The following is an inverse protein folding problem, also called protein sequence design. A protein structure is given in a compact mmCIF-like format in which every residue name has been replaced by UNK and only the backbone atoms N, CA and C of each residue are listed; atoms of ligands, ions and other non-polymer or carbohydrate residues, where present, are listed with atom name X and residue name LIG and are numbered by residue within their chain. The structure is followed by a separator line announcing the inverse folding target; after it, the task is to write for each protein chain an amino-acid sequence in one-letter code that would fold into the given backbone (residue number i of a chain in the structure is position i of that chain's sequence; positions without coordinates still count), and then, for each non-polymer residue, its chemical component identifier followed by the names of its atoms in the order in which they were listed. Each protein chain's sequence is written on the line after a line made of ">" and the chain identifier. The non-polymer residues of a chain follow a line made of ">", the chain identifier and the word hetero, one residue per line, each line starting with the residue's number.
data_IF_721372843090
#
_entry.id   IF_721372843090
#
_cell.length_a   1.000
_cell.length_b   1.000
_cell.length_c   1.000
_cell.angle_alpha   90.00
_cell.angle_beta   90.00
_cell.angle_gamma   90.00
#
_symmetry.space_group_name_H-M   'P 1'
#
loop_
_entity.id
_entity.type
_entity.pdbx_description
1 polymer ?
#
# COMPACT_ATOMS: atom_id res chain seq x y z
N UNK A 1 -0.63 9.77 13.08
CA UNK A 1 -1.12 10.53 11.95
C UNK A 1 -0.07 10.64 10.38
N UNK A 2 -0.64 10.77 9.62
CA UNK A 2 0.01 10.76 8.14
C UNK A 2 -0.65 11.96 7.55
N UNK A 3 -0.10 12.63 6.66
CA UNK A 3 -0.41 13.81 5.82
C UNK A 3 0.51 13.27 3.89
N UNK A 4 -0.33 13.64 3.29
CA UNK A 4 0.59 13.68 2.17
C UNK A 4 0.04 13.99 1.06
N UNK A 5 0.65 14.79 0.10
CA UNK A 5 0.48 15.41 -1.15
C UNK A 5 0.68 14.72 -1.72
N UNK A 6 -0.05 14.59 -3.30
CA UNK A 6 -0.17 13.88 -4.57
C UNK A 6 0.29 14.82 -6.00
N UNK A 7 0.93 15.13 -6.73
CA UNK A 7 1.55 15.31 -7.70
C UNK A 7 1.12 14.46 -8.73
N UNK A 8 -0.28 14.50 -9.71
CA UNK A 8 -0.28 13.49 -11.32
C UNK A 8 0.29 14.40 -11.82
N UNK A 9 0.38 14.05 -13.18
CA UNK A 9 1.20 14.29 -14.46
C UNK A 9 -0.50 15.18 -15.21
N UNK A 10 -1.45 14.63 -15.16
CA UNK A 10 -2.63 15.59 -15.96
C UNK A 10 -3.31 15.96 -15.11
N UNK A 11 -3.56 15.59 -13.97
CA UNK A 11 -4.70 15.91 -13.57
C UNK A 11 -4.41 16.41 -12.08
N UNK A 12 -3.23 17.46 -12.26
CA UNK A 12 -2.80 18.65 -10.77
C UNK A 12 -2.39 18.21 -9.38
N UNK A 13 -3.30 18.39 -8.62
CA UNK A 13 -2.67 18.08 -6.89
C UNK A 13 -3.99 17.79 -6.03
N UNK A 14 -3.25 16.49 -5.29
CA UNK A 14 -4.13 16.00 -4.76
C UNK A 14 -3.48 16.07 -3.36
N UNK A 15 -4.68 15.90 -1.97
CA UNK A 15 -4.24 15.57 -0.43
C UNK A 15 -5.03 14.67 -0.13
N UNK A 16 -4.22 13.78 1.11
CA UNK A 16 -4.66 13.20 1.74
C UNK A 16 -3.93 13.70 3.56
N UNK A 17 -5.11 13.03 4.27
CA UNK A 17 -4.70 12.64 5.80
C UNK A 17 -5.55 11.69 6.19
N UNK A 18 -4.61 10.79 7.02
CA UNK A 18 -5.15 9.70 7.70
C UNK A 18 -4.65 9.74 9.38
N UNK A 19 -5.46 9.22 10.47
CA UNK A 19 -5.04 8.88 11.17
C UNK A 19 -5.15 7.54 11.63
N UNK A 20 -4.30 6.96 12.31
CA UNK A 20 -4.64 5.31 12.86
C UNK A 20 -4.54 5.54 14.74
N UNK A 21 -5.12 4.58 14.91
CA UNK A 21 -4.75 3.78 16.36
C UNK A 21 -4.82 2.33 16.74
N UNK A 22 -3.44 1.64 17.39
CA UNK A 22 -2.90 0.91 17.39
C UNK A 22 -3.82 0.19 19.22
N UNK A 23 -4.41 -0.86 18.97
CA UNK A 23 -4.99 -1.19 20.33
C UNK A 23 -4.89 -3.02 20.07
N UNK A 24 -5.45 -3.55 21.28
CA UNK A 24 -5.39 -5.20 21.40
C UNK A 24 -6.58 -5.79 20.74
N UNK A 25 -7.37 -4.48 20.13
CA UNK A 25 -7.98 -5.02 19.03
C UNK A 25 -7.98 -4.81 18.00
N UNK A 26 -6.69 -4.75 17.56
CA UNK A 26 -5.90 -4.28 16.03
C UNK A 26 -6.01 -2.94 16.06
N UNK A 27 -5.43 -2.57 14.45
CA UNK A 27 -5.31 -1.10 13.95
C UNK A 27 -6.27 -0.61 13.27
N UNK A 28 -7.17 0.57 13.83
CA UNK A 28 -7.97 1.14 13.55
C UNK A 28 -7.67 2.90 12.32
N UNK A 29 -8.26 2.79 11.51
CA UNK A 29 -7.61 4.34 10.63
C UNK A 29 -8.78 4.82 9.68
N UNK A 30 -8.73 5.79 10.32
CA UNK A 30 -9.63 6.77 9.22
C UNK A 30 -9.01 7.97 8.33
N UNK A 31 -8.97 8.07 7.26
CA UNK A 31 -8.71 9.17 6.13
C UNK A 31 -9.52 9.91 5.34
N UNK A 32 -8.94 10.60 4.73
CA UNK A 32 -10.08 11.89 3.74
C UNK A 32 -8.88 11.74 2.53
N UNK A 33 -9.18 11.69 1.33
CA UNK A 33 -8.75 12.04 0.25
C UNK A 33 -9.61 13.05 -0.57
N UNK A 34 -8.59 14.40 -1.15
CA UNK A 34 -9.55 15.04 -2.11
C UNK A 34 -8.13 15.71 -3.51
N UNK A 35 -9.07 15.09 -3.73
CA UNK A 35 -7.97 15.28 -5.74
C UNK A 35 -9.25 16.74 -6.31
N UNK A 36 -9.02 18.00 -6.81
CA UNK A 36 -10.42 18.67 -7.50
C UNK A 36 -10.91 18.78 -8.82
N UNK A 37 -9.32 18.12 -9.53
CA UNK A 37 -9.15 17.76 -11.40
C UNK A 37 -9.81 16.51 -11.53
N UNK A 38 -9.32 15.58 -10.63
CA UNK A 38 -10.22 14.43 -10.26
C UNK A 38 -11.50 14.00 -9.92
N UNK A 39 -12.56 15.22 -9.87
CA UNK A 39 -13.96 15.09 -9.03
C UNK A 39 -13.85 14.22 -7.71
N UNK A 40 -12.55 14.36 -7.27
CA UNK A 40 -12.25 12.97 -6.31
C UNK A 40 -12.11 13.79 -4.79
N UNK A 41 -13.04 13.04 -3.99
CA UNK A 41 -13.49 13.64 -2.53
C UNK A 41 -13.64 12.36 -2.01
N UNK A 42 -12.88 11.56 -0.94
CA UNK A 42 -13.48 10.26 -0.11
C UNK A 42 -13.11 9.99 1.52
N UNK A 43 -13.95 9.86 1.83
CA UNK A 43 -13.81 9.81 3.63
C UNK A 43 -13.47 8.10 3.30
N UNK A 44 -12.30 7.80 4.13
CA UNK A 44 -11.71 6.33 4.65
C UNK A 44 -11.83 5.95 5.60
N UNK A 45 -12.38 4.61 6.03
CA UNK A 45 -11.97 3.64 7.19
C UNK A 45 -11.26 2.31 6.77
N UNK A 46 -10.82 1.46 8.00
CA UNK A 46 -10.19 0.06 7.97
C UNK A 46 -9.89 -0.04 9.35
N UNK A 47 -9.98 -1.42 9.07
CA UNK A 47 -9.50 -2.38 10.68
C UNK A 47 -8.68 -3.48 9.74
N UNK A 48 -7.29 -3.78 10.45
CA UNK A 48 -6.49 -4.94 10.25
C UNK A 48 -6.29 -5.26 11.70
N UNK A 49 -5.96 -6.68 12.14
CA UNK A 49 -5.17 -7.44 13.15
C UNK A 49 -4.33 -8.67 12.72
N UNK A 50 -3.34 -9.24 13.17
CA UNK A 50 -2.76 -10.14 13.00
C UNK A 50 -2.78 -10.82 13.96
N UNK A 51 -3.05 -12.44 13.84
CA UNK A 51 -3.06 -13.60 14.79
C UNK A 51 -2.39 -14.46 14.30
N UNK A 52 -1.87 -15.18 15.24
CA UNK A 52 -1.21 -16.31 15.42
C UNK A 52 0.94 -16.20 15.69
N UNK A 53 1.31 -17.21 15.77
CA UNK A 53 2.61 -16.96 15.83
C UNK A 53 3.51 -17.35 14.75
N UNK A 54 3.28 -18.96 14.89
CA UNK A 54 3.79 -19.61 13.71
C UNK A 54 3.17 -19.67 12.23
N UNK A 55 2.34 -19.22 12.52
CA UNK A 55 1.36 -18.86 10.73
C UNK A 55 0.44 -17.61 11.37
N UNK A 56 0.91 -16.65 10.72
CA UNK A 56 0.09 -15.33 11.29
C UNK A 56 -0.86 -15.17 9.88
N UNK A 57 -2.05 -14.66 10.85
CA UNK A 57 -3.29 -14.67 9.87
C UNK A 57 -3.48 -13.11 10.09
N UNK A 58 -3.57 -12.31 9.12
CA UNK A 58 -3.60 -10.97 8.51
C UNK A 58 -5.40 -10.38 8.11
N UNK A 59 -6.43 -10.81 8.76
CA UNK A 59 -8.08 -10.02 7.75
C UNK A 59 -7.78 -8.67 7.90
N UNK A 60 -8.30 -8.10 6.91
CA UNK A 60 -8.69 -6.30 6.90
C UNK A 60 -9.82 -6.21 6.63
N UNK A 61 -10.58 -5.14 6.77
CA UNK A 61 -11.83 -4.57 6.60
C UNK A 61 -11.28 -3.13 5.86
N UNK A 62 -12.58 -2.62 4.72
CA UNK A 62 -11.88 -1.14 4.30
C UNK A 62 -13.17 -0.43 4.37
N UNK A 63 -13.63 0.63 4.49
CA UNK A 63 -14.76 1.12 4.13
C UNK A 63 -14.61 2.48 3.22
N UNK A 64 -15.39 2.94 2.80
CA UNK A 64 -15.62 4.20 2.27
C UNK A 64 -16.86 5.01 1.62
N UNK A 65 -16.86 6.50 1.85
CA UNK A 65 -17.57 7.59 1.21
C UNK A 65 -17.97 7.13 -0.45
N UNK A 66 -19.61 6.98 -0.87
CA UNK A 66 -20.14 6.65 -1.92
C UNK A 66 -20.02 4.90 -1.81
N UNK A 67 -20.12 4.45 -0.90
CA UNK A 67 -20.41 2.95 -0.55
C UNK A 67 -19.61 2.03 -0.68
N UNK A 68 -18.28 1.68 -0.53
CA UNK A 68 -16.99 1.17 -1.02
C UNK A 68 -17.22 0.05 0.49
N UNK A 69 -17.03 -1.12 0.22
CA UNK A 69 -16.71 -2.13 0.93
C UNK A 69 -15.88 -3.08 0.38
N UNK A 70 -14.55 -3.35 0.80
CA UNK A 70 -13.62 -4.48 0.69
C UNK A 70 -12.96 -4.80 1.94
N UNK A 71 -12.25 -5.96 1.83
CA UNK A 71 -11.46 -6.69 2.80
C UNK A 71 -10.68 -7.84 1.98
N UNK A 72 -9.56 -8.12 2.63
CA UNK A 72 -8.64 -8.83 2.38
C UNK A 72 -8.01 -10.53 3.71
N UNK A 73 -7.84 -11.21 3.40
CA UNK A 73 -6.67 -12.13 4.08
C UNK A 73 -5.49 -12.33 3.68
N UNK A 74 -4.55 -11.66 4.57
CA UNK A 74 -3.42 -12.65 4.18
C UNK A 74 -2.68 -13.45 5.12
N UNK A 75 -2.04 -14.83 4.91
CA UNK A 75 -1.17 -15.78 5.45
C UNK A 75 -0.19 -15.28 5.66
N UNK A 76 1.13 -15.55 6.40
CA UNK A 76 2.44 -15.56 6.46
C UNK A 76 2.99 -16.77 7.23
N UNK A 77 3.97 -17.15 7.04
CA UNK A 77 4.45 -18.51 8.27
C UNK A 77 6.52 -18.17 7.45
N UNK A 78 6.85 -18.64 9.32
CA UNK A 78 8.25 -18.66 9.02
C UNK A 78 8.98 -17.66 9.91
N UNK A 79 10.38 -17.96 10.13
CA UNK A 79 10.35 -16.49 11.01
C UNK A 79 11.95 -15.78 10.19
N UNK A 80 13.22 -16.68 10.16
CA UNK A 80 14.01 -15.75 8.94
C UNK A 80 13.68 -15.46 7.73
N UNK A 81 13.50 -16.95 7.05
CA UNK A 81 12.35 -16.77 5.54
C UNK A 81 11.49 -17.17 6.01
N UNK A 82 10.60 -16.56 5.12
CA UNK A 82 8.85 -16.04 5.35
C UNK A 82 8.53 -16.38 3.80
N UNK A 83 7.29 -16.94 4.14
CA UNK A 83 6.63 -17.44 2.57
C UNK A 83 5.08 -16.44 3.27
N UNK A 84 4.49 -15.98 2.01
CA UNK A 84 2.73 -15.91 2.39
C UNK A 84 1.82 -15.77 1.33
N UNK A 85 0.50 -15.74 1.32
CA UNK A 85 -0.32 -15.42 0.23
C UNK A 85 -1.40 -14.67 1.00
N UNK A 86 -1.75 -14.38 -0.38
CA UNK A 86 -3.43 -13.27 0.22
C UNK A 86 -4.18 -13.27 -0.82
N UNK A 87 -5.14 -12.60 0.09
CA UNK A 87 -6.64 -12.82 -1.31
C UNK A 87 -7.44 -11.28 -0.95
N UNK A 88 -7.63 -10.42 -1.85
CA UNK A 88 -8.82 -9.40 -1.63
C UNK A 88 -9.70 -9.15 -2.02
N UNK A 89 -10.52 -8.95 -1.86
CA UNK A 89 -12.45 -8.45 -2.24
C UNK A 89 -12.75 -7.39 -2.20
N UNK A 90 -13.40 -7.13 -3.05
CA UNK A 90 -14.17 -5.93 -2.80
C UNK A 90 -15.83 -6.05 -3.27
N UNK A 91 -17.50 -4.63 -3.08
CA UNK A 91 -17.99 -4.92 -3.78
C UNK A 91 -18.02 -3.70 -4.92
N UNK A 92 -16.90 -3.62 -5.68
CA UNK A 92 -16.56 -3.58 -7.29
C UNK A 92 -16.88 -1.94 -7.06
N UNK A 93 -17.50 -1.11 -5.87
CA UNK A 93 -17.72 0.48 -5.83
C UNK A 93 -15.97 1.12 -5.77
N UNK A 94 -16.48 2.37 -6.54
CA UNK A 94 -15.10 2.97 -6.70
C UNK A 94 -14.16 3.46 -5.30
N UNK A 95 -12.99 3.10 -5.12
CA UNK A 95 -11.99 3.29 -3.74
C UNK A 95 -10.76 4.02 -4.65
N UNK A 96 -10.51 5.05 -3.98
CA UNK A 96 -8.79 5.33 -4.31
C UNK A 96 -7.91 4.93 -3.03
N UNK A 97 -7.33 3.91 -3.51
CA UNK A 97 -6.45 2.99 -3.42
C UNK A 97 -5.33 3.70 -3.64
N UNK A 98 -4.44 4.44 -2.42
CA UNK A 98 -3.52 4.82 -1.98
C UNK A 98 -2.42 3.54 -1.70
N UNK A 99 -2.17 2.85 -1.46
CA UNK A 99 -1.40 1.79 -1.61
C UNK A 99 -0.83 0.97 -3.53
N UNK A 100 -1.68 1.64 -4.29
CA UNK A 100 -1.43 1.94 -5.74
C UNK A 100 -1.65 0.00 -5.98
N UNK A 101 -2.07 -0.87 -5.27
CA UNK A 101 -2.12 -2.36 -5.39
C UNK A 101 -4.13 -2.78 -5.84
N UNK A 102 -4.11 -3.46 -6.71
CA UNK A 102 -5.65 -3.59 -7.06
C UNK A 102 -5.89 -4.43 -5.51
N UNK A 103 -7.34 -4.16 -5.09
CA UNK A 103 -8.34 -4.69 -4.22
C UNK A 103 -8.51 -6.06 -4.47
N UNK A 104 -9.58 -6.36 -5.29
CA UNK A 104 -9.71 -7.69 -5.93
C UNK A 104 -8.68 -8.37 -6.53
N UNK A 105 -7.53 -8.59 -5.21
CA UNK A 105 -7.06 -9.71 -6.23
C UNK A 105 -6.24 -11.06 -5.28
N UNK A 106 -5.29 -11.70 -5.74
CA UNK A 106 -4.27 -12.61 -4.96
C UNK A 106 -2.97 -11.87 -5.07
N UNK A 107 -2.17 -12.39 -4.21
CA UNK A 107 -0.99 -12.17 -4.02
C UNK A 107 -0.15 -13.25 -3.14
N UNK A 108 1.07 -13.16 -3.64
CA UNK A 108 2.52 -13.85 -3.21
C UNK A 108 3.30 -12.93 -2.43
N UNK A 109 4.24 -13.57 -1.10
CA UNK A 109 5.17 -13.06 -0.58
C UNK A 109 5.78 -13.81 0.10
N UNK A 110 7.42 -13.47 -0.40
CA UNK A 110 8.44 -14.30 -0.11
C UNK A 110 9.57 -13.53 0.29
N UNK A 111 10.37 -13.35 1.56
CA UNK A 111 11.25 -12.91 1.75
C UNK A 111 12.38 -13.29 3.41
N UNK A 112 12.99 -12.30 3.53
CA UNK A 112 13.97 -13.07 4.58
C UNK A 112 14.43 -11.66 5.39
N UNK A 113 14.03 -11.99 6.88
CA UNK A 113 14.38 -11.07 7.87
C UNK A 113 15.23 -11.71 9.14
N UNK A 114 17.07 -10.96 8.96
CA UNK A 114 17.80 -10.99 9.67
C UNK A 114 17.28 -10.48 11.18
N UNK A 115 18.28 -11.17 12.04
CA UNK A 115 18.43 -10.72 13.47
C UNK A 115 18.53 -9.44 13.71
N UNK A 116 19.66 -8.64 12.75
CA UNK A 116 19.61 -7.48 13.24
C UNK A 116 18.53 -6.51 12.43
N UNK A 117 17.87 -7.17 11.97
CA UNK A 117 16.12 -6.05 12.14
C UNK A 117 16.11 -5.74 10.36
N UNK A 118 17.27 -6.38 9.66
CA UNK A 118 17.36 -5.72 7.66
C UNK A 118 16.44 -7.05 7.24
N UNK A 119 15.84 -6.23 6.67
CA UNK A 119 14.74 -7.49 5.81
C UNK A 119 14.72 -6.81 4.30
N UNK A 120 14.16 -8.33 3.77
CA UNK A 120 14.40 -8.30 2.51
C UNK A 120 12.65 -8.84 2.04
N UNK A 121 11.69 -8.20 1.06
CA UNK A 121 10.67 -8.51 0.73
C UNK A 121 10.56 -8.49 -0.66
N UNK A 122 10.02 -9.70 -1.27
CA UNK A 122 9.59 -9.53 -2.71
C UNK A 122 7.89 -10.15 -2.68
N UNK A 123 7.11 -9.17 -2.85
CA UNK A 123 5.42 -9.27 -3.16
C UNK A 123 5.41 -9.20 -4.46
N UNK A 124 4.23 -10.41 -5.13
CA UNK A 124 3.86 -10.36 -6.32
C UNK A 124 2.20 -10.12 -6.12
N UNK A 125 1.56 -9.15 -6.88
CA UNK A 125 -0.12 -8.75 -6.37
C UNK A 125 -0.51 -8.93 -7.72
N UNK A 126 -1.88 -9.54 -7.92
CA UNK A 126 -2.72 -9.66 -9.30
C UNK A 126 -3.87 -9.62 -9.27
N UNK A 127 -4.70 -8.59 -10.19
CA UNK A 127 -5.81 -8.22 -10.04
C UNK A 127 -6.43 -9.54 -10.21
N UNK A 128 -7.48 -10.50 -9.95
CA UNK A 128 -8.31 -11.72 -10.18
C UNK A 128 -9.55 -11.59 -10.46
N UNK A 129 -10.27 -10.45 -10.99
CA UNK A 129 -11.13 -9.89 -11.27
C UNK A 129 -11.58 -8.93 -12.59
N UNK A 130 -11.61 -7.87 -12.15
CA UNK A 130 -12.30 -7.44 -13.33
C UNK A 130 -10.93 -6.83 -14.48
N UNK A 131 -9.37 -6.43 -14.07
CA UNK A 131 -8.32 -6.50 -14.76
C UNK A 131 -7.11 -7.39 -15.06
N UNK A 132 -7.79 -8.99 -14.76
CA UNK A 132 -6.36 -9.98 -14.98
C UNK A 132 -5.06 -9.60 -15.08
N UNK A 133 -5.06 -8.61 -16.35
CA UNK A 133 -3.06 -8.40 -17.01
C UNK A 133 -2.87 -7.49 -15.74
N UNK A 134 -3.93 -6.35 -14.96
CA UNK A 134 -2.76 -5.67 -14.02
C UNK A 134 -2.15 -6.54 -12.73
N UNK A 135 -0.81 -6.14 -12.83
CA UNK A 135 -0.16 -6.88 -11.56
C UNK A 135 1.02 -6.18 -11.22
N UNK A 136 1.60 -6.32 -9.69
CA UNK A 136 2.54 -5.93 -9.49
C UNK A 136 3.82 -6.65 -8.92
N UNK A 137 4.81 -6.58 -8.50
CA UNK A 137 6.09 -6.46 -8.37
C UNK A 137 6.62 -5.66 -7.87
N UNK A 138 6.84 -6.05 -6.40
CA UNK A 138 7.67 -5.22 -5.01
C UNK A 138 8.84 -6.06 -4.89
N UNK A 139 9.61 -4.97 -4.33
CA UNK A 139 11.42 -6.05 -4.10
C UNK A 139 11.24 -4.52 -2.72
N UNK A 140 10.99 -5.11 -1.73
CA UNK A 140 11.11 -4.05 -0.74
C UNK A 140 12.68 -4.50 0.60
N UNK A 141 13.39 -3.39 0.82
CA UNK A 141 14.24 -3.36 1.04
C UNK A 141 14.59 -2.51 2.48
N UNK A 142 14.50 -3.15 4.12
CA UNK A 142 14.25 -1.97 4.89
C UNK A 142 15.75 -2.49 5.79
N UNK A 143 15.78 -1.60 6.03
CA UNK A 143 17.24 -1.17 6.75
C UNK A 143 17.45 -0.59 8.51
N UNK A 144 17.90 -1.18 9.45
CA UNK A 144 17.64 -0.55 10.91
C UNK A 144 19.01 0.57 10.48
N UNK A 145 19.10 1.69 11.37
CA UNK A 145 19.85 2.22 11.73
C UNK A 145 20.22 2.83 12.64
N UNK A 146 21.13 3.72 13.18
CA UNK A 146 21.72 3.96 13.99
C UNK A 146 20.41 4.94 15.32
N UNK A 147 20.41 5.32 16.42
CA UNK A 147 19.35 5.63 16.81
C UNK A 147 17.86 5.13 16.91
N UNK A 148 17.97 4.26 16.15
CA UNK A 148 16.23 3.24 15.97
C UNK A 148 15.78 3.86 15.02
N UNK A 149 16.14 5.09 14.04
CA UNK A 149 15.39 5.03 12.34
C UNK A 149 15.79 4.09 11.63
N UNK A 150 15.40 4.30 11.05
CA UNK A 150 15.11 3.38 9.55
C UNK A 150 15.10 4.24 8.10
N UNK A 151 15.82 2.86 6.97
CA UNK A 151 15.44 3.44 5.50
C UNK A 151 14.53 2.08 5.24
N UNK A 152 13.87 2.52 4.37
CA UNK A 152 12.68 1.39 3.75
C UNK A 152 12.89 2.19 1.79
N UNK A 153 13.53 0.86 1.43
CA UNK A 153 13.17 1.42 -0.39
C UNK A 153 12.15 0.11 -0.88
N UNK A 154 11.16 0.72 -1.77
CA UNK A 154 10.47 -0.28 -2.16
C UNK A 154 10.72 0.42 -3.76
N UNK A 155 10.71 -1.38 -4.73
CA UNK A 155 11.49 -0.78 -6.00
C UNK A 155 9.22 -1.29 -6.23
N UNK A 156 8.66 -0.95 -7.29
CA UNK A 156 7.90 -1.62 -8.13
C UNK A 156 8.05 -1.30 -9.40
N UNK A 157 7.49 -2.63 -10.01
CA UNK A 157 7.24 -2.81 -11.45
C UNK A 157 6.22 -3.67 -11.62
N UNK A 158 5.15 -2.30 -12.49
CA UNK A 158 3.99 -2.68 -13.11
C UNK A 158 3.85 -3.38 -14.38
N UNK A 159 2.86 -4.20 -14.36
CA UNK A 159 2.52 -3.82 -15.99
C UNK A 159 1.07 -4.47 -16.18
N UNK A 160 0.12 -4.31 -17.06
CA UNK A 160 -1.12 -3.96 -17.24
C UNK A 160 -1.86 -3.49 -18.56
N UNK A 161 -3.07 -3.38 -18.67
CA UNK A 161 -3.48 -2.48 -19.90
C UNK A 161 -3.84 -1.50 -19.32
N UNK A 162 -3.84 -0.35 -20.25
CA UNK A 162 -4.02 1.66 -19.60
C UNK A 162 -4.01 1.88 -21.03
N UNK A 163 -6.15 2.06 -21.02
CA UNK A 163 -6.18 2.29 -22.06
C UNK A 163 -6.11 1.29 -23.46
N UNK A 164 -6.53 0.47 -23.56
CA UNK A 164 -6.15 -0.62 -24.29
C UNK A 164 -3.90 -0.86 -25.17
N UNK A 165 -3.75 -0.07 -24.08
CA UNK A 165 -2.16 -0.03 -24.62
C UNK A 165 -1.44 -1.15 -23.65
N UNK A 166 -0.85 -1.97 -23.49
CA UNK A 166 0.12 -2.85 -22.77
C UNK A 166 1.74 -1.91 -22.13
N UNK A 167 1.04 -1.94 -20.75
CA UNK A 167 2.26 -1.03 -20.16
C UNK A 167 3.33 -2.06 -19.29
N UNK A 168 4.71 -1.55 -18.89
CA UNK A 168 5.26 -2.45 -18.37
C UNK A 168 6.70 -1.16 -17.61
N UNK A 169 6.75 -0.97 -16.30
CA UNK A 169 7.09 0.59 -15.73
C UNK A 169 7.56 0.32 -14.76
N UNK A 170 8.48 0.86 -14.34
CA UNK A 170 9.11 1.05 -12.56
C UNK A 170 9.21 1.93 -12.27
N UNK A 171 8.37 2.20 -10.45
CA UNK A 171 7.98 3.02 -10.13
C UNK A 171 8.73 2.68 -8.52
N UNK A 172 8.42 3.57 -7.55
CA UNK A 172 8.73 2.73 -6.10
C UNK A 172 8.89 3.88 -5.58
N UNK A 173 8.74 3.79 -3.91
CA UNK A 173 9.39 4.87 -2.96
C UNK A 173 10.35 4.87 -2.02
N UNK A 174 11.04 5.58 -1.62
CA UNK A 174 11.92 5.53 -0.47
C UNK A 174 10.82 6.51 0.62
N UNK A 175 10.94 5.74 2.19
CA UNK A 175 11.21 6.17 3.40
C UNK A 175 12.23 5.95 4.59
N UNK A 176 11.97 7.41 4.81
CA UNK A 176 13.06 7.69 6.08
C UNK A 176 12.12 7.63 7.24
N UNK A 177 12.29 6.99 7.88
CA UNK A 177 12.08 7.06 9.96
C UNK A 177 12.90 7.33 10.52
N UNK A 178 12.52 8.35 11.78
CA UNK A 178 12.85 8.38 12.59
C UNK A 178 12.40 7.88 13.70
N UNK A 179 12.75 8.21 15.30
CA UNK A 179 11.73 7.43 16.16
C UNK A 179 10.38 7.65 16.01
N UNK A 180 10.00 8.86 16.66
CA UNK A 180 8.39 9.57 16.45
C UNK A 180 8.01 10.15 14.76
N UNK A 181 9.15 10.07 13.72
CA UNK A 181 8.83 10.84 12.63
C UNK A 181 8.74 9.92 11.14
N UNK A 182 8.09 10.28 9.85
CA UNK A 182 8.79 9.68 9.21
C UNK A 182 8.35 10.73 8.01
N UNK A 183 9.27 10.33 6.70
CA UNK A 183 9.11 11.02 5.68
C UNK A 183 9.19 10.25 4.64
N UNK A 184 7.98 10.25 2.92
CA UNK A 184 8.10 9.00 2.56
C UNK A 184 7.80 9.83 0.98
N UNK A 185 8.98 9.70 0.18
CA UNK A 185 9.13 9.98 -1.35
C UNK A 185 8.46 8.96 -2.07
N UNK A 186 7.41 8.36 -3.12
CA UNK A 186 6.99 7.85 -4.10
C UNK A 186 6.71 8.42 -5.42
N UNK A 187 6.83 7.49 -6.05
CA UNK A 187 6.30 7.65 -7.98
C UNK A 187 6.00 6.77 -8.32
N UNK A 188 4.70 6.43 -8.76
CA UNK A 188 3.94 5.75 -9.61
C UNK A 188 3.87 5.94 -10.67
N UNK A 189 4.13 5.18 -11.67
CA UNK A 189 3.67 5.58 -13.31
C UNK A 189 2.14 4.98 -12.96
N UNK A 190 1.59 5.43 -14.16
CA UNK A 190 -0.32 5.07 -14.65
C UNK A 190 -0.88 4.67 -13.12
N UNK A 191 -1.33 5.60 -12.36
CA UNK A 191 -1.06 5.42 -11.23
C UNK A 191 -2.69 4.98 -10.99
N UNK A 192 -3.02 3.52 -9.86
CA UNK A 192 -4.08 3.02 -10.13
C UNK A 192 -4.52 2.46 -11.57
N UNK A 193 -3.61 2.22 -12.51
CA UNK A 193 -3.54 2.30 -14.13
C UNK A 193 -4.54 2.75 -15.04
N UNK A 194 -4.37 4.22 -14.45
CA UNK A 194 -4.72 5.00 -15.46
C UNK A 194 -3.75 6.06 -16.24
N UNK A 195 -4.13 6.67 -17.13
CA UNK A 195 -2.97 7.66 -17.84
C UNK A 195 -2.02 8.63 -16.72
N UNK A 196 -2.53 8.68 -15.66
CA UNK A 196 -1.68 9.78 -15.02
C UNK A 196 -0.25 9.36 -13.96
N UNK A 197 0.85 9.64 -14.03
CA UNK A 197 2.11 9.28 -13.29
C UNK A 197 1.48 10.14 -12.01
N UNK A 198 1.95 9.58 -10.88
CA UNK A 198 2.12 10.53 -9.35
C UNK A 198 3.14 10.00 -9.10
N UNK A 199 3.47 11.29 -8.58
CA UNK A 199 4.53 11.81 -7.41
C UNK A 199 3.63 12.13 -5.91
N UNK A 200 4.10 11.19 -4.66
CA UNK A 200 3.73 11.48 -3.40
C UNK A 200 4.92 11.72 -2.68
N UNK A 201 4.25 12.83 -1.72
CA UNK A 201 4.78 13.01 -0.61
C UNK A 201 4.20 12.62 0.69
N UNK A 202 4.86 12.49 1.87
CA UNK A 202 4.29 12.00 2.69
C UNK A 202 5.24 12.11 4.01
N UNK A 203 4.53 12.80 5.26
CA UNK A 203 4.99 13.08 6.40
C UNK A 203 4.12 12.48 7.57
N UNK A 204 4.43 12.01 8.41
CA UNK A 204 4.16 11.56 9.37
C UNK A 204 4.34 11.38 10.92
N UNK A 205 3.77 11.06 11.97
CA UNK A 205 4.01 11.22 13.46
C UNK A 205 3.39 9.80 13.64
N UNK A 206 4.29 9.29 14.66
CA UNK A 206 3.93 8.15 15.51
C UNK A 206 3.57 8.95 16.70
N UNK A 207 2.41 8.35 17.69
CA UNK A 207 1.85 8.86 19.10
C UNK A 207 1.14 7.78 19.42
#
# INVERSE_FOLDING_TARGET
>A
MTAGVFKFSENGVGVDANIRHSSDYGNLWLGYFRAPRLDASQWRAGWDKSFGDTIRIQPSVQVASGGFVGGSLNLETGENWIVGAGLGRTNLRPYYNLNFDPNDSWSMLAGYRAESGQSYLASYIRDNRQNPDQQHFHLTSRTPLAGKERLTLDLLYKRGLVDGQHISKVGGSVTYDWPQFFVRVAYDPHTNFSTDNAWRLSVGTRF
#
